data_IF_769546268938
#
_entry.id   IF_769546268938
#
_cell.length_a   1.000
_cell.length_b   1.000
_cell.length_c   1.000
_cell.angle_alpha   90.00
_cell.angle_beta   90.00
_cell.angle_gamma   90.00
#
_symmetry.space_group_name_H-M   'P 1'
#
loop_
_entity.id
_entity.type
_entity.pdbx_description
1 polymer ?
#
# COMPACT_ATOMS: atom_id res chain seq x y z
N UNK A 1 -33.08 -5.03 12.23
CA UNK A 1 -32.59 -5.99 11.42
C UNK A 1 -31.95 -6.75 12.92
N UNK A 2 -32.77 -8.44 11.95
CA UNK A 2 -32.07 -9.47 12.91
C UNK A 2 -30.60 -9.77 13.19
N UNK A 3 -29.75 -9.51 13.86
CA UNK A 3 -28.12 -10.16 13.78
C UNK A 3 -28.56 -11.52 13.11
N UNK A 4 -27.89 -11.86 11.98
CA UNK A 4 -27.93 -13.03 11.77
C UNK A 4 -26.22 -13.58 12.08
N UNK A 5 -26.49 -14.32 12.88
CA UNK A 5 -25.18 -15.10 13.69
C UNK A 5 -24.32 -15.44 12.15
N UNK A 6 -23.16 -15.73 12.19
CA UNK A 6 -21.95 -15.74 11.55
C UNK A 6 -21.88 -16.97 10.68
N UNK A 7 -22.32 -17.77 11.76
CA UNK A 7 -22.20 -19.57 11.68
C UNK A 7 -20.76 -19.44 12.39
N UNK A 8 -20.44 -18.94 13.03
CA UNK A 8 -18.59 -18.64 13.11
C UNK A 8 -18.61 -19.73 14.12
N UNK A 9 -17.93 -20.89 13.42
CA UNK A 9 -17.03 -22.29 14.66
C UNK A 9 -15.59 -21.77 15.01
N UNK A 10 -15.23 -21.54 16.24
CA UNK A 10 -13.82 -21.42 16.11
C UNK A 10 -12.93 -22.67 16.15
N UNK A 11 -13.69 -23.73 16.22
CA UNK A 11 -13.22 -25.41 16.37
C UNK A 11 -12.69 -25.07 14.47
N UNK A 12 -13.49 -24.66 13.68
CA UNK A 12 -13.22 -24.62 12.54
C UNK A 12 -13.65 -23.10 11.81
N UNK A 13 -12.74 -22.35 12.03
CA UNK A 13 -12.99 -20.63 11.76
C UNK A 13 -12.41 -20.76 10.10
N UNK A 14 -12.12 -21.93 9.11
CA UNK A 14 -12.77 -21.19 7.94
C UNK A 14 -13.54 -22.28 7.03
N UNK A 15 -14.42 -23.09 7.99
CA UNK A 15 -15.77 -23.80 6.95
C UNK A 15 -16.90 -23.44 7.37
N UNK A 16 -18.09 -23.16 6.81
CA UNK A 16 -19.38 -23.09 6.49
C UNK A 16 -19.90 -22.35 7.38
N UNK A 17 -18.66 -20.42 6.88
CA UNK A 17 -19.64 -19.53 7.32
C UNK A 17 -20.95 -18.89 6.07
N UNK A 18 -21.69 -18.82 7.04
CA UNK A 18 -23.30 -17.73 6.47
C UNK A 18 -22.55 -16.95 5.48
N UNK A 19 -21.49 -16.04 6.31
CA UNK A 19 -21.12 -14.90 5.25
C UNK A 19 -19.38 -15.30 4.53
N UNK A 20 -19.65 -15.54 3.39
CA UNK A 20 -17.94 -15.32 2.66
C UNK A 20 -16.86 -14.41 2.96
N UNK A 21 -16.92 -14.24 4.07
CA UNK A 21 -15.77 -12.80 4.28
C UNK A 21 -14.62 -13.32 4.69
N UNK A 22 -13.35 -12.98 3.84
CA UNK A 22 -11.97 -13.94 3.88
C UNK A 22 -12.18 -14.91 2.82
N UNK A 23 -10.27 -15.10 2.62
CA UNK A 23 -10.32 -16.63 1.85
C UNK A 23 -11.31 -17.51 1.58
N UNK A 24 -11.92 -18.30 0.89
CA UNK A 24 -12.28 -19.44 0.82
C UNK A 24 -11.41 -20.50 0.93
N UNK A 25 -12.32 -22.00 1.04
CA UNK A 25 -10.99 -23.12 1.27
C UNK A 25 -9.64 -23.06 0.39
N UNK A 26 -8.78 -22.35 0.65
CA UNK A 26 -7.36 -21.92 0.54
C UNK A 26 -6.88 -23.14 0.26
N UNK A 27 -7.27 -24.11 0.78
CA UNK A 27 -6.46 -25.66 0.53
C UNK A 27 -6.49 -26.59 -1.06
N UNK A 28 -7.94 -25.77 -1.86
CA UNK A 28 -8.10 -25.79 -2.73
C UNK A 28 -7.21 -25.55 -4.00
N UNK A 29 -6.42 -24.23 -3.20
CA UNK A 29 -5.29 -22.96 -4.20
C UNK A 29 -4.12 -23.60 -4.06
N UNK A 30 -3.44 -24.70 -3.28
CA UNK A 30 -2.10 -25.14 -3.00
C UNK A 30 -1.31 -25.79 -4.06
N UNK A 31 -0.41 -25.35 -4.42
CA UNK A 31 0.67 -26.54 -5.52
C UNK A 31 0.61 -27.75 -4.58
N UNK A 32 0.67 -28.89 -5.08
CA UNK A 32 0.83 -29.62 -4.34
C UNK A 32 1.86 -29.91 -3.74
N UNK A 33 2.70 -29.63 -3.73
CA UNK A 33 4.06 -29.86 -2.90
C UNK A 33 3.82 -28.70 -1.83
N UNK A 34 3.41 -27.81 -1.92
CA UNK A 34 2.87 -27.01 -0.86
C UNK A 34 2.02 -27.52 0.27
N UNK A 35 0.72 -28.24 -0.46
CA UNK A 35 -0.48 -29.09 0.46
C UNK A 35 0.17 -30.13 1.14
N UNK A 36 1.12 -30.66 0.57
CA UNK A 36 1.89 -32.11 1.01
C UNK A 36 3.01 -31.50 2.20
N UNK A 37 3.55 -30.26 2.16
CA UNK A 37 4.35 -30.11 3.45
C UNK A 37 3.68 -28.28 4.10
N UNK A 38 2.23 -28.42 4.05
CA UNK A 38 1.58 -27.33 5.06
C UNK A 38 1.94 -27.14 6.44
N UNK A 39 2.73 -26.37 7.02
CA UNK A 39 2.89 -26.14 8.31
C UNK A 39 4.33 -26.80 8.77
N UNK A 40 5.45 -27.05 7.24
CA UNK A 40 6.01 -28.21 8.04
C UNK A 40 7.22 -27.09 6.60
N UNK A 41 7.54 -26.58 6.91
CA UNK A 41 8.73 -25.28 6.30
C UNK A 41 10.08 -25.21 7.22
N UNK A 42 10.68 -25.43 7.09
CA UNK A 42 12.43 -25.22 7.92
C UNK A 42 12.53 -23.87 7.89
N UNK A 43 13.31 -23.61 6.59
CA UNK A 43 13.80 -22.09 6.05
C UNK A 43 13.01 -21.72 5.00
N UNK A 44 14.19 -20.61 4.84
CA UNK A 44 13.85 -20.24 3.27
C UNK A 44 15.04 -19.56 2.95
N UNK A 45 15.72 -19.36 1.63
CA UNK A 45 16.99 -19.06 1.21
C UNK A 45 17.05 -18.02 0.28
N UNK A 46 17.17 -16.69 0.00
CA UNK A 46 17.34 -16.06 -1.50
C UNK A 46 18.31 -16.19 -2.16
N UNK A 47 18.60 -16.52 -3.16
CA UNK A 47 19.58 -17.21 -4.03
C UNK A 47 20.13 -16.42 -4.88
N UNK A 48 19.44 -15.23 -5.56
CA UNK A 48 19.74 -14.08 -6.13
C UNK A 48 18.74 -13.07 -6.12
N UNK A 49 18.41 -11.78 -6.51
CA UNK A 49 17.60 -10.58 -6.49
C UNK A 49 16.54 -11.71 -7.24
N UNK A 50 15.43 -11.60 -7.16
CA UNK A 50 14.03 -12.24 -7.07
C UNK A 50 14.00 -13.59 -7.35
N UNK A 51 14.68 -14.56 -6.95
CA UNK A 51 14.92 -15.77 -6.60
C UNK A 51 14.90 -16.29 -5.20
N UNK A 52 13.95 -16.82 -4.76
CA UNK A 52 13.92 -18.01 -3.31
C UNK A 52 13.91 -19.23 -3.46
N UNK A 53 14.36 -19.86 -2.55
CA UNK A 53 13.93 -21.71 -2.18
C UNK A 53 13.91 -21.60 -0.63
N UNK A 54 12.24 -22.16 -0.87
CA UNK A 54 11.80 -22.53 0.64
C UNK A 54 11.88 -24.18 0.46
N UNK A 55 12.18 -24.72 1.86
CA UNK A 55 13.00 -25.95 2.01
C UNK A 55 11.49 -27.01 3.36
N UNK A 56 11.50 -27.37 2.90
CA UNK A 56 10.39 -28.37 3.62
C UNK A 56 11.52 -29.27 4.50
N UNK A 57 10.85 -29.69 5.86
CA UNK A 57 11.13 -30.55 6.71
C UNK A 57 11.13 -31.71 5.86
N UNK A 58 10.88 -32.77 5.05
CA UNK A 58 10.68 -33.48 4.48
C UNK A 58 11.97 -33.83 3.21
N UNK A 59 12.71 -32.63 3.37
CA UNK A 59 13.45 -32.12 2.13
C UNK A 59 12.98 -31.46 0.93
N UNK A 60 11.62 -31.40 0.44
CA UNK A 60 11.09 -30.56 -0.32
C UNK A 60 11.73 -29.03 -0.82
N UNK A 61 11.46 -29.08 -1.86
CA UNK A 61 11.75 -27.41 -2.19
C UNK A 61 10.91 -26.69 -3.16
N UNK A 62 10.52 -25.36 -3.01
CA UNK A 62 9.62 -24.40 -3.96
C UNK A 62 10.26 -23.31 -4.12
N UNK A 63 10.97 -22.88 -5.51
CA UNK A 63 11.43 -21.87 -6.01
C UNK A 63 10.20 -21.26 -6.29
N UNK A 64 10.72 -19.66 -5.73
CA UNK A 64 9.52 -19.21 -5.68
C UNK A 64 10.59 -17.44 -6.65
N UNK A 65 10.08 -17.16 -7.88
CA UNK A 65 10.37 -15.85 -8.55
C UNK A 65 9.51 -14.90 -8.56
N UNK A 66 10.01 -13.71 -7.58
CA UNK A 66 9.41 -12.85 -7.37
C UNK A 66 9.51 -11.49 -8.45
N UNK A 67 8.36 -11.14 -9.05
CA UNK A 67 7.85 -10.09 -10.10
C UNK A 67 7.47 -8.74 -9.24
N UNK A 68 7.71 -7.76 -9.79
CA UNK A 68 7.11 -6.23 -9.57
C UNK A 68 5.77 -6.40 -10.24
N UNK A 69 4.66 -6.03 -9.16
CA UNK A 69 3.44 -5.76 -9.88
C UNK A 69 2.45 -4.65 -9.64
N UNK A 70 1.45 -4.64 -9.91
CA UNK A 70 0.42 -3.43 -9.91
C UNK A 70 -0.60 -3.81 -9.04
N UNK A 71 -1.15 -2.60 -8.36
CA UNK A 71 -2.66 -2.99 -7.44
C UNK A 71 -3.71 -3.00 -8.74
N UNK A 72 -3.40 -2.15 -9.94
CA UNK A 72 -4.15 -2.07 -10.90
C UNK A 72 -3.87 -2.32 -12.11
N UNK A 73 -4.67 -3.49 -12.95
CA UNK A 73 -4.26 -4.24 -13.76
C UNK A 73 -5.27 -4.27 -14.59
N UNK A 74 -4.86 -4.20 -16.04
CA UNK A 74 -5.84 -4.72 -17.21
C UNK A 74 -6.28 -6.61 -16.64
N UNK A 75 -7.32 -6.79 -17.50
CA UNK A 75 -7.31 -8.35 -18.07
C UNK A 75 -6.04 -9.04 -18.66
N UNK A 76 -5.87 -8.50 -19.78
CA UNK A 76 -5.13 -8.65 -20.60
C UNK A 76 -3.78 -9.05 -19.78
N UNK A 77 -3.80 -8.23 -18.82
CA UNK A 77 -1.85 -8.36 -17.90
C UNK A 77 -2.04 -9.41 -16.94
N UNK A 78 -3.42 -9.54 -16.55
CA UNK A 78 -3.79 -11.41 -15.59
C UNK A 78 -3.48 -11.78 -16.39
N UNK A 79 -4.40 -12.09 -17.53
CA UNK A 79 -4.34 -13.46 -18.52
C UNK A 79 -3.14 -13.60 -18.84
N UNK A 80 -2.23 -12.83 -19.15
CA UNK A 80 -0.57 -13.13 -19.52
C UNK A 80 0.15 -13.63 -18.22
N UNK A 81 -0.05 -13.22 -16.90
CA UNK A 81 0.30 -13.93 -15.83
C UNK A 81 -0.34 -15.37 -15.80
N UNK A 82 -1.34 -15.84 -16.06
CA UNK A 82 -2.18 -16.68 -15.64
C UNK A 82 -1.40 -17.95 -16.79
N UNK A 83 -1.05 -16.94 -18.01
CA UNK A 83 -0.34 -18.40 -19.43
C UNK A 83 1.06 -18.52 -18.87
N UNK A 84 1.65 -17.89 -18.47
CA UNK A 84 3.44 -17.93 -17.17
C UNK A 84 2.98 -18.83 -16.61
N UNK A 85 1.70 -18.84 -15.63
CA UNK A 85 1.35 -19.93 -14.52
C UNK A 85 1.90 -21.09 -14.90
N UNK A 86 0.41 -21.12 -15.78
CA UNK A 86 0.28 -22.39 -16.49
C UNK A 86 1.57 -22.95 -16.99
N UNK A 87 2.56 -22.58 -18.02
CA UNK A 87 3.45 -22.85 -18.66
C UNK A 87 4.70 -23.21 -17.48
N UNK A 88 4.99 -22.23 -16.47
CA UNK A 88 6.13 -22.75 -15.51
C UNK A 88 5.97 -23.79 -13.96
N UNK A 89 4.81 -22.70 -13.44
CA UNK A 89 4.03 -23.09 -12.39
C UNK A 89 2.70 -23.47 -12.33
N UNK A 90 2.08 -25.10 -13.06
CA UNK A 90 1.52 -25.59 -12.56
C UNK A 90 -0.18 -24.72 -13.23
N UNK A 91 -0.28 -23.62 -12.95
CA UNK A 91 -1.37 -22.31 -13.27
C UNK A 91 -1.42 -21.86 -11.61
N UNK A 92 -0.19 -22.29 -10.30
CA UNK A 92 -0.09 -21.43 -9.51
C UNK A 92 0.30 -20.13 -9.28
N UNK A 93 0.16 -19.13 -8.54
CA UNK A 93 0.76 -18.10 -8.84
C UNK A 93 0.19 -17.44 -7.17
N UNK A 94 0.65 -16.60 -6.55
CA UNK A 94 0.69 -15.76 -5.20
C UNK A 94 0.73 -14.62 -5.68
N UNK A 95 -0.05 -13.47 -4.92
CA UNK A 95 0.48 -11.72 -4.69
C UNK A 95 0.87 -11.76 -3.24
N UNK A 96 2.07 -11.01 -3.28
CA UNK A 96 1.75 -10.43 -2.17
C UNK A 96 1.40 -9.46 -1.43
N UNK A 97 1.43 -9.18 0.19
CA UNK A 97 0.72 -8.35 0.27
C UNK A 97 1.46 -6.58 -0.07
N UNK A 98 2.47 -6.90 -0.78
CA UNK A 98 3.12 -5.25 -1.57
C UNK A 98 3.15 -5.49 -2.73
N UNK A 99 1.68 -6.41 -3.35
CA UNK A 99 1.39 -6.17 -4.97
C UNK A 99 2.91 -6.91 -5.88
N UNK A 100 3.40 -7.88 -5.23
CA UNK A 100 4.40 -8.65 -6.28
C UNK A 100 3.78 -9.73 -6.13
N UNK A 101 4.17 -9.94 -7.47
CA UNK A 101 3.61 -11.42 -8.45
C UNK A 101 5.14 -12.30 -8.03
N UNK A 102 4.29 -13.77 -7.26
CA UNK A 102 5.20 -14.93 -7.25
C UNK A 102 4.64 -16.23 -7.86
N UNK A 103 5.72 -16.52 -8.41
CA UNK A 103 5.70 -17.85 -9.52
C UNK A 103 6.51 -18.74 -8.18
N UNK A 104 5.89 -19.75 -8.63
CA UNK A 104 6.02 -20.80 -7.60
C UNK A 104 6.46 -22.30 -8.39
N UNK A 105 7.97 -22.31 -8.91
CA UNK A 105 8.03 -24.00 -9.35
C UNK A 105 8.71 -24.78 -8.18
N UNK A 106 8.82 -25.85 -9.11
CA UNK A 106 9.03 -27.24 -8.02
C UNK A 106 10.74 -27.59 -8.28
N UNK A 107 11.42 -26.75 -9.35
CA UNK A 107 12.70 -27.13 -9.51
C UNK A 107 13.72 -25.59 -9.89
N UNK A 108 14.89 -25.57 -9.84
CA UNK A 108 15.88 -24.97 -10.14
C UNK A 108 16.04 -24.38 -11.26
N UNK A 109 15.72 -25.11 -12.50
CA UNK A 109 16.26 -25.19 -13.81
C UNK A 109 14.22 -24.38 -14.57
N UNK A 110 13.37 -24.64 -14.11
CA UNK A 110 12.20 -24.35 -14.11
C UNK A 110 12.15 -22.62 -13.68
N UNK A 111 12.85 -22.75 -12.35
CA UNK A 111 13.31 -21.29 -12.09
C UNK A 111 13.90 -19.89 -13.14
N UNK A 112 14.77 -20.80 -13.25
CA UNK A 112 16.02 -19.55 -14.06
C UNK A 112 14.92 -19.60 -15.59
N UNK A 113 14.24 -20.61 -15.77
CA UNK A 113 13.94 -20.46 -17.59
C UNK A 113 12.92 -19.38 -17.28
N UNK A 114 11.77 -19.70 -16.16
CA UNK A 114 10.94 -18.67 -15.74
C UNK A 114 11.71 -17.13 -15.64
N UNK A 115 12.63 -16.74 -14.87
CA UNK A 115 13.42 -15.40 -14.50
C UNK A 115 13.70 -15.15 -16.53
N UNK A 116 14.06 -15.72 -17.10
CA UNK A 116 14.71 -15.53 -18.17
C UNK A 116 13.51 -14.81 -19.23
N UNK A 117 12.41 -15.51 -18.81
CA UNK A 117 11.18 -15.64 -19.61
C UNK A 117 10.07 -14.01 -19.21
N UNK A 118 10.84 -14.09 -17.93
CA UNK A 118 9.50 -12.34 -17.21
C UNK A 118 10.86 -10.81 -17.61
N UNK A 119 12.30 -11.21 -17.80
CA UNK A 119 13.38 -10.29 -18.47
C UNK A 119 12.80 -9.74 -19.84
N UNK A 120 12.41 -11.06 -20.54
CA UNK A 120 12.41 -11.40 -21.83
C UNK A 120 11.21 -10.05 -22.31
N UNK A 121 10.20 -9.76 -21.55
CA UNK A 121 9.06 -9.07 -21.76
C UNK A 121 8.53 -7.77 -21.26
N UNK A 122 8.35 -7.22 -22.23
CA UNK A 122 8.78 -5.67 -22.33
C UNK A 122 7.44 -4.77 -23.06
N UNK A 123 7.27 -3.78 -22.32
CA UNK A 123 5.98 -2.56 -23.14
C UNK A 123 6.97 -2.34 -24.42
N UNK A 124 6.20 -1.63 -24.99
CA UNK A 124 6.65 -1.03 -26.26
C UNK A 124 7.29 -0.14 -25.70
N UNK A 125 7.28 0.71 -25.21
CA UNK A 125 8.78 1.81 -24.57
C UNK A 125 9.94 1.80 -23.65
N UNK A 126 9.82 -0.52 -24.12
CA UNK A 126 10.99 -0.80 -23.56
C UNK A 126 10.93 -1.05 -21.89
N UNK A 127 10.77 -0.37 -21.12
CA UNK A 127 10.68 -0.56 -19.94
C UNK A 127 9.80 -1.99 -19.59
N UNK A 128 10.24 -3.43 -18.45
CA UNK A 128 9.93 -4.49 -18.01
C UNK A 128 8.48 -4.40 -17.56
N UNK A 129 7.69 -5.56 -18.33
CA UNK A 129 6.46 -5.65 -17.76
C UNK A 129 5.91 -6.74 -16.37
N UNK A 130 7.31 -7.33 -16.31
CA UNK A 130 7.16 -8.10 -15.03
C UNK A 130 8.99 -7.88 -14.39
N UNK A 131 9.34 -6.69 -13.40
CA UNK A 131 10.65 -6.54 -13.47
C UNK A 131 10.87 -7.40 -12.07
N UNK A 132 11.81 -8.45 -12.26
CA UNK A 132 12.09 -9.56 -10.90
C UNK A 132 13.17 -9.02 -10.31
N UNK A 133 12.74 -9.03 -9.12
CA UNK A 133 13.76 -8.70 -7.47
C UNK A 133 12.66 -8.62 -6.42
N UNK A 134 12.95 -7.74 -5.76
CA UNK A 134 12.32 -7.39 -4.46
C UNK A 134 11.97 -8.17 -3.62
N UNK A 135 12.63 -9.73 -3.21
CA UNK A 135 13.16 -10.43 -2.23
C UNK A 135 12.84 -9.87 -0.83
N UNK A 136 13.34 -8.74 -0.51
CA UNK A 136 12.89 -8.66 0.46
C UNK A 136 14.14 -8.03 1.66
N UNK A 137 15.50 -8.71 0.66
CA UNK A 137 17.00 -8.15 1.19
C UNK A 137 16.69 -6.47 1.32
N UNK A 138 16.46 -5.59 0.20
CA UNK A 138 17.11 -4.29 -0.16
C UNK A 138 15.49 -3.51 -0.13
N UNK A 139 14.81 -3.22 -0.97
CA UNK A 139 14.09 -2.48 -1.72
C UNK A 139 12.49 -3.89 -2.04
N UNK A 140 11.89 -3.40 -1.94
CA UNK A 140 10.23 -4.48 -2.62
C UNK A 140 8.89 -3.18 -2.38
N UNK A 141 8.61 -3.63 -3.14
CA UNK A 141 7.08 -3.19 -3.50
C UNK A 141 6.81 -2.13 -2.78
N UNK A 142 6.13 -0.89 -2.71
CA UNK A 142 5.24 -0.12 -2.01
C UNK A 142 4.25 -0.60 -1.47
N UNK A 143 3.44 -0.68 -0.18
CA UNK A 143 2.67 -0.65 -0.05
C UNK A 143 1.52 1.10 -0.44
N UNK A 144 0.31 1.22 -0.99
CA UNK A 144 0.11 2.12 -1.23
C UNK A 144 -1.66 2.36 -1.00
N UNK A 145 -2.20 3.62 -0.87
CA UNK A 145 -3.88 3.50 -1.03
C UNK A 145 -3.75 3.92 -2.43
N UNK A 146 -4.99 4.32 -2.84
CA UNK A 146 -5.90 4.69 -4.12
C UNK A 146 -5.68 5.95 -4.44
N UNK A 147 -4.87 6.88 -3.48
CA UNK A 147 -5.18 8.46 -4.29
C UNK A 147 -6.22 9.06 -4.73
N UNK A 148 -5.61 9.55 -5.74
CA UNK A 148 -6.54 10.59 -6.77
C UNK A 148 -7.45 9.58 -7.79
N UNK A 149 -7.10 7.84 -7.65
CA UNK A 149 -7.90 7.42 -8.36
C UNK A 149 -9.57 7.48 -8.27
N UNK A 150 -9.47 6.89 -6.99
CA UNK A 150 -10.81 7.06 -6.72
C UNK A 150 -11.25 7.04 -5.30
N UNK A 151 -10.30 7.43 -4.55
CA UNK A 151 -10.35 8.18 -2.65
C UNK A 151 -11.34 8.94 -2.75
N UNK A 152 -12.30 9.54 -1.81
CA UNK A 152 -12.61 10.55 -1.95
C UNK A 152 -12.09 11.58 -0.88
N UNK A 153 -11.56 11.47 -0.03
CA UNK A 153 -10.66 12.14 0.67
C UNK A 153 -8.86 12.23 0.43
N UNK A 154 -8.32 12.02 -0.66
CA UNK A 154 -6.64 12.26 -0.93
C UNK A 154 -6.17 13.62 -0.85
N UNK A 155 -5.28 13.75 -0.20
CA UNK A 155 -4.28 15.05 0.15
C UNK A 155 -3.29 15.38 -1.19
N UNK A 156 -3.07 13.65 -1.50
CA UNK A 156 -2.12 13.50 -2.87
C UNK A 156 -2.34 12.20 -3.72
N UNK A 157 -1.89 12.58 -5.04
CA UNK A 157 -1.93 10.70 -5.70
C UNK A 157 -1.16 9.80 -4.99
N UNK A 158 -1.41 8.47 -5.24
CA UNK A 158 -0.90 7.42 -4.76
C UNK A 158 0.05 6.64 -5.72
N UNK A 159 -0.34 6.27 -6.97
CA UNK A 159 -0.01 5.94 -7.93
C UNK A 159 1.13 6.41 -8.63
N UNK A 160 0.79 7.40 -8.86
CA UNK A 160 2.41 8.41 -9.11
C UNK A 160 3.32 8.63 -8.47
N UNK A 161 2.76 9.00 -7.10
CA UNK A 161 4.37 9.01 -6.51
C UNK A 161 5.06 7.74 -5.96
N UNK A 162 4.16 7.13 -6.35
CA UNK A 162 4.74 5.66 -5.88
C UNK A 162 6.00 5.07 -7.21
N UNK A 163 5.13 5.52 -8.47
CA UNK A 163 5.65 5.09 -9.53
C UNK A 163 7.15 5.77 -9.71
N UNK A 164 7.23 7.26 -9.47
CA UNK A 164 8.37 8.34 -9.25
C UNK A 164 9.20 7.32 -8.25
N UNK A 165 8.95 7.36 -7.37
CA UNK A 165 10.00 6.54 -6.21
C UNK A 165 10.48 5.49 -6.48
N UNK A 166 9.56 4.49 -6.63
CA UNK A 166 10.10 3.42 -7.48
C UNK A 166 10.93 3.27 -8.85
N UNK A 167 10.67 3.94 -9.50
CA UNK A 167 11.50 3.92 -10.67
C UNK A 167 12.68 4.66 -10.27
N UNK A 168 13.16 5.62 -9.12
CA UNK A 168 14.52 6.56 -9.08
C UNK A 168 15.28 5.47 -8.01
N UNK A 169 14.55 4.41 -7.70
CA UNK A 169 15.64 3.31 -6.64
C UNK A 169 15.00 1.91 -7.11
N UNK A 170 14.95 1.92 -8.19
CA UNK A 170 15.04 0.72 -9.10
C UNK A 170 16.25 -0.74 -9.23
N UNK A 171 17.21 0.61 -9.39
CA UNK A 171 18.53 -0.52 -8.98
C UNK A 171 18.85 -1.13 -7.58
N UNK A 172 18.00 -0.82 -6.95
CA UNK A 172 18.08 -1.00 -5.31
C UNK A 172 16.86 -2.71 -5.69
N UNK A 173 16.05 -2.63 -6.36
CA UNK A 173 14.79 -3.65 -6.22
C UNK A 173 15.47 -4.86 -6.91
N UNK A 174 16.12 -4.90 -8.35
CA UNK A 174 16.89 -5.69 -8.79
C UNK A 174 17.94 -6.07 -8.65
N UNK A 175 18.99 -5.39 -7.56
CA UNK A 175 20.78 -6.09 -7.19
C UNK A 175 20.41 -6.29 -6.07
N UNK A 176 19.49 -5.85 -4.73
CA UNK A 176 19.56 -6.11 -3.38
C UNK A 176 21.22 -5.37 -3.45
N UNK A 177 21.02 -4.13 -3.30
CA UNK A 177 22.49 -3.39 -3.55
C UNK A 177 22.44 -2.54 -1.77
N UNK A 178 21.39 -2.32 -1.08
CA UNK A 178 21.47 -2.08 0.39
C UNK A 178 22.02 -3.40 1.44
N UNK A 179 22.82 -2.36 2.49
CA UNK A 179 22.95 -3.10 3.61
C UNK A 179 22.19 -3.63 4.53
N UNK A 180 21.00 -3.41 4.41
CA UNK A 180 19.97 -3.66 5.12
C UNK A 180 18.55 -3.78 4.39
N UNK A 181 17.18 -4.45 4.38
CA UNK A 181 15.83 -3.89 4.06
C UNK A 181 15.57 -2.46 4.68
N UNK A 182 14.53 -1.96 3.43
CA UNK A 182 13.81 -0.59 3.34
C UNK A 182 12.82 -0.84 2.70
N UNK A 183 11.59 -0.53 3.91
CA UNK A 183 10.30 -0.82 3.71
C UNK A 183 9.72 0.72 3.20
N UNK A 184 9.38 0.91 1.88
CA UNK A 184 8.56 2.23 2.50
C UNK A 184 7.13 2.27 1.44
N UNK A 185 6.03 3.02 2.49
CA UNK A 185 4.99 2.99 1.75
C UNK A 185 4.11 4.59 2.01
N UNK A 186 3.04 4.55 1.21
CA UNK A 186 2.54 5.93 0.83
C UNK A 186 0.78 5.34 1.45
N UNK A 187 0.82 6.41 2.35
CA UNK A 187 -1.02 7.14 2.22
C UNK A 187 -1.19 7.91 2.05
N UNK A 188 -2.47 8.19 0.76
CA UNK A 188 -2.97 9.44 0.11
C UNK A 188 -3.43 10.61 1.26
N UNK A 189 -3.64 9.84 2.19
CA UNK A 189 -4.14 11.32 3.67
C UNK A 189 -3.65 10.86 4.98
N UNK A 190 -3.55 11.68 6.33
CA UNK A 190 -3.76 11.29 6.85
C UNK A 190 -4.45 10.00 7.70
N UNK A 191 -5.48 9.77 7.12
CA UNK A 191 -5.98 8.60 7.85
C UNK A 191 -4.90 7.41 7.72
N UNK A 192 -4.10 7.35 7.36
CA UNK A 192 -2.91 6.15 6.84
C UNK A 192 -3.25 4.80 6.57
N UNK A 193 -3.86 4.44 5.58
CA UNK A 193 -4.67 3.11 5.33
C UNK A 193 -3.15 2.42 4.57
N UNK A 194 -2.12 3.12 4.52
CA UNK A 194 -1.56 2.32 3.97
C UNK A 194 0.19 1.79 5.01
N UNK A 195 -0.25 1.80 5.89
CA UNK A 195 0.79 1.39 6.79
C UNK A 195 2.00 2.37 6.91
N UNK A 196 1.76 3.74 7.07
CA UNK A 196 2.71 4.28 7.17
C UNK A 196 3.75 4.63 8.44
N UNK A 197 2.98 4.40 9.55
CA UNK A 197 3.86 4.57 10.48
C UNK A 197 4.51 3.17 10.79
N UNK A 198 4.30 2.06 10.46
CA UNK A 198 5.08 1.00 10.85
C UNK A 198 6.30 0.71 9.69
N UNK A 199 6.80 1.73 8.48
CA UNK A 199 7.34 1.66 7.80
C UNK A 199 8.88 2.24 7.42
N UNK A 200 10.07 1.76 7.11
CA UNK A 200 10.83 2.77 7.11
C UNK A 200 10.93 3.96 7.00
N UNK A 201 10.32 4.14 5.83
CA UNK A 201 10.05 5.76 5.23
C UNK A 201 8.40 5.30 4.74
N UNK A 202 7.74 6.72 5.10
CA UNK A 202 6.80 6.52 5.30
C UNK A 202 6.00 7.92 4.62
N UNK A 203 5.23 8.20 3.43
CA UNK A 203 4.91 8.88 2.22
C UNK A 203 3.54 9.15 2.85
N UNK A 204 3.16 10.25 3.25
CA UNK A 204 1.79 10.94 3.70
C UNK A 204 0.88 11.94 3.10
N UNK A 205 0.47 12.04 2.49
CA UNK A 205 -0.19 13.03 2.13
C UNK A 205 -1.35 13.45 3.27
N UNK A 206 -0.65 14.98 3.17
CA UNK A 206 -1.27 16.12 3.81
C UNK A 206 -2.49 16.81 3.35
N UNK A 207 -3.36 17.33 4.14
CA UNK A 207 -4.55 18.48 3.56
C UNK A 207 -4.01 19.85 4.39
N UNK A 208 -3.99 21.11 3.62
CA UNK A 208 -3.29 22.13 4.33
C UNK A 208 -4.84 23.05 4.79
N UNK A 209 -5.48 22.82 4.28
CA UNK A 209 -6.71 23.36 4.84
C UNK A 209 -8.20 22.57 5.11
N UNK A 210 -8.80 23.22 6.30
CA UNK A 210 -10.04 22.24 6.90
C UNK A 210 -11.41 21.88 5.37
N UNK A 211 -12.01 21.48 5.76
CA UNK A 211 -12.70 20.76 4.67
C UNK A 211 -13.79 22.48 4.13
N UNK A 212 -14.01 22.39 2.60
CA UNK A 212 -14.65 23.67 2.24
C UNK A 212 -15.79 23.63 1.91
N UNK A 213 -16.56 24.38 2.36
CA UNK A 213 -18.04 24.79 2.57
C UNK A 213 -18.82 25.07 1.36
N UNK A 214 -19.59 24.09 0.35
CA UNK A 214 -20.57 24.97 -0.54
C UNK A 214 -21.80 24.76 0.15
N UNK A 215 -22.06 26.25 0.48
CA UNK A 215 -23.41 26.62 1.58
C UNK A 215 -24.55 26.37 0.94
N UNK A 216 -24.60 26.33 -0.39
CA UNK A 216 -25.89 26.12 -1.51
C UNK A 216 -26.26 24.72 -1.06
N UNK A 217 -25.46 23.99 -1.28
CA UNK A 217 -25.32 22.03 -1.21
C UNK A 217 -25.51 22.11 -0.14
N UNK A 218 -25.16 22.48 0.89
CA UNK A 218 -24.91 22.07 2.38
C UNK A 218 -26.48 22.23 2.67
N UNK A 219 -27.22 23.49 2.50
CA UNK A 219 -28.93 23.22 3.01
C UNK A 219 -29.59 22.55 2.03
N UNK A 220 -29.28 22.13 0.66
CA UNK A 220 -30.25 21.12 0.13
C UNK A 220 -30.22 20.05 0.21
N UNK A 221 -28.91 19.36 0.42
CA UNK A 221 -28.58 18.18 -0.07
C UNK A 221 -27.85 17.58 1.63
N UNK A 222 -27.48 17.83 2.53
CA UNK A 222 -26.91 17.28 3.68
C UNK A 222 -28.26 17.72 5.08
N UNK A 223 -28.09 16.57 5.66
CA UNK A 223 -28.30 16.67 6.85
C UNK A 223 -27.35 16.79 7.63
N UNK A 224 -27.66 18.46 8.47
CA UNK A 224 -26.31 19.60 8.91
C UNK A 224 -26.48 18.22 10.46
N UNK A 225 -27.08 17.74 10.91
CA UNK A 225 -26.93 17.09 12.16
C UNK A 225 -25.72 15.95 12.51
N UNK A 226 -26.20 15.28 11.08
CA UNK A 226 -25.06 14.01 10.46
C UNK A 226 -23.84 14.62 10.36
N UNK A 227 -23.71 15.31 9.67
CA UNK A 227 -22.31 16.08 9.13
C UNK A 227 -21.52 16.81 10.33
N UNK A 228 -22.32 17.46 11.69
CA UNK A 228 -21.71 17.67 12.72
C UNK A 228 -21.35 16.61 13.58
N UNK A 229 -22.53 15.25 13.57
CA UNK A 229 -22.26 14.06 14.73
C UNK A 229 -21.16 13.49 14.14
N UNK A 230 -20.73 13.37 13.36
CA UNK A 230 -19.35 12.64 12.43
C UNK A 230 -18.41 13.32 12.55
N UNK A 231 -17.96 14.97 13.32
CA UNK A 231 -17.00 15.31 13.64
C UNK A 231 -16.27 15.04 15.18
N UNK A 232 -15.24 13.94 15.07
CA UNK A 232 -14.54 13.53 16.63
C UNK A 232 -14.06 14.49 16.87
N UNK A 233 -13.69 15.17 16.27
CA UNK A 233 -13.16 16.95 17.48
C UNK A 233 -14.49 18.56 17.44
N UNK A 234 -15.38 18.13 17.67
CA UNK A 234 -16.29 18.91 17.13
C UNK A 234 -15.89 19.76 16.72
N UNK A 235 -15.31 20.02 15.71
CA UNK A 235 -15.14 21.52 14.77
C UNK A 235 -15.91 21.88 13.61
N UNK A 236 -17.14 20.63 13.56
CA UNK A 236 -17.91 21.38 12.84
C UNK A 236 -19.47 21.34 13.45
N UNK A 237 -20.05 22.88 13.39
CA UNK A 237 -20.83 23.56 13.79
C UNK A 237 -21.78 23.95 13.08
N UNK A 238 -23.09 23.58 13.65
CA UNK A 238 -24.01 24.04 12.56
C UNK A 238 -24.38 25.56 12.16
N UNK A 239 -24.46 26.10 11.53
CA UNK A 239 -24.49 27.58 11.54
C UNK A 239 -25.72 28.06 10.35
N UNK A 240 -25.98 29.55 10.42
CA UNK A 240 -27.18 30.31 9.56
C UNK A 240 -26.10 31.16 8.44
N UNK A 241 -25.74 31.17 7.45
CA UNK A 241 -25.54 32.26 6.34
C UNK A 241 -26.36 32.78 5.34
N UNK A 242 -25.98 33.76 5.36
CA UNK A 242 -26.62 34.68 4.15
C UNK A 242 -26.05 34.47 2.99
N UNK A 243 -26.79 33.46 2.14
CA UNK A 243 -26.66 33.43 0.87
C UNK A 243 -27.63 33.93 -0.51
N UNK A 244 -26.97 35.02 -1.21
CA UNK A 244 -28.06 35.34 -2.16
C UNK A 244 -29.42 36.15 -1.98
N UNK A 245 -29.03 36.75 -0.73
CA UNK A 245 -29.85 37.78 0.29
C UNK A 245 -30.76 36.83 0.92
N UNK A 246 -30.89 35.09 0.79
CA UNK A 246 -31.90 34.68 1.87
C UNK A 246 -30.55 33.68 2.82
N UNK A 247 -31.30 33.75 4.41
CA UNK A 247 -30.63 32.92 5.15
C UNK A 247 -30.80 31.21 5.25
N UNK A 248 -29.71 30.80 4.72
CA UNK A 248 -29.81 29.20 4.76
C UNK A 248 -29.25 28.37 5.65
N UNK A 249 -29.65 27.33 5.99
CA UNK A 249 -29.10 26.50 7.52
C UNK A 249 -27.74 25.84 6.49
N UNK A 250 -26.62 26.12 7.23
CA UNK A 250 -25.29 25.59 7.27
C UNK A 250 -24.22 24.86 8.05
N UNK A 251 -22.78 24.96 7.63
CA UNK A 251 -22.17 25.06 8.78
C UNK A 251 -20.99 25.55 8.81
N UNK A 252 -20.30 25.65 10.05
CA UNK A 252 -18.80 26.38 10.32
C UNK A 252 -18.02 25.15 10.78
N UNK A 253 -16.61 25.64 10.40
CA UNK A 253 -15.72 24.83 10.34
C UNK A 253 -14.98 25.75 11.64
N UNK A 254 -14.35 25.33 12.59
CA UNK A 254 -12.77 25.67 13.71
C UNK A 254 -11.76 25.02 13.05
N UNK A 255 -11.22 25.67 12.23
CA UNK A 255 -9.93 25.15 11.76
C UNK A 255 -8.37 24.70 12.61
N UNK A 256 -8.67 25.34 13.98
CA UNK A 256 -7.92 24.90 15.18
C UNK A 256 -8.16 23.40 16.20
N UNK A 257 -9.68 23.15 15.58
CA UNK A 257 -10.11 21.90 16.46
C UNK A 257 -10.11 20.78 15.00
N UNK A 258 -10.19 21.44 13.65
CA UNK A 258 -9.88 20.71 12.70
C UNK A 258 -8.63 19.56 12.48
N UNK A 259 -8.56 17.97 12.55
CA UNK A 259 -8.10 17.09 12.41
C UNK A 259 -8.03 15.94 10.96
N UNK A 260 -8.21 17.17 9.99
CA UNK A 260 -8.23 16.83 8.38
C UNK A 260 -8.37 15.17 8.28
N UNK A 261 -9.90 14.78 9.02
CA UNK A 261 -9.92 13.19 8.75
C UNK A 261 -10.70 13.34 7.35
N UNK A 262 -11.47 14.05 7.30
CA UNK A 262 -12.62 14.05 6.03
C UNK A 262 -13.95 13.53 6.79
N UNK A 263 -14.34 12.78 7.76
CA UNK A 263 -15.43 11.94 8.37
C UNK A 263 -16.98 13.34 7.99
N UNK A 264 -16.73 14.48 8.07
CA UNK A 264 -17.75 15.35 7.63
C UNK A 264 -17.83 15.70 6.24
N UNK A 265 -16.76 15.34 5.41
CA UNK A 265 -17.12 15.39 3.64
C UNK A 265 -17.65 13.76 3.40
N UNK A 266 -17.53 12.30 3.96
CA UNK A 266 -18.12 11.45 4.10
C UNK A 266 -19.57 11.25 4.37
N UNK A 267 -20.12 12.26 4.99
CA UNK A 267 -21.79 12.21 5.71
C UNK A 267 -22.38 13.41 4.62
N UNK A 268 -21.84 14.26 4.27
CA UNK A 268 -22.20 15.62 3.25
C UNK A 268 -20.99 15.87 1.98
N UNK A 269 -21.42 15.79 1.31
CA UNK A 269 -20.63 15.95 -0.13
C UNK A 269 -20.26 17.70 -0.43
N UNK A 270 -21.29 18.44 0.59
CA UNK A 270 -20.97 20.00 0.16
C UNK A 270 -19.47 20.01 1.40
N UNK A 271 -18.90 19.56 1.80
CA UNK A 271 -17.59 19.35 2.42
C UNK A 271 -16.59 19.06 2.10
N UNK A 272 -16.24 18.98 0.81
CA UNK A 272 -15.44 18.26 0.18
C UNK A 272 -13.81 19.24 1.06
N UNK A 273 -12.86 18.04 1.47
CA UNK A 273 -11.07 18.41 1.62
C UNK A 273 -10.14 18.36 0.79
N UNK A 274 -10.19 17.79 0.08
CA UNK A 274 -9.08 17.67 -1.06
C UNK A 274 -9.19 18.95 -1.67
N UNK A 275 -7.40 19.34 -1.33
CA UNK A 275 -6.96 20.64 -2.42
C UNK A 275 -6.12 20.14 -3.17
N UNK A 276 -6.36 19.65 -4.40
CA UNK A 276 -5.44 19.41 -5.32
C UNK A 276 -4.00 20.60 -5.41
N UNK A 277 -3.57 21.69 -5.14
CA UNK A 277 -2.83 22.69 -5.44
C UNK A 277 -2.00 22.77 -4.08
N UNK A 278 -2.79 23.22 -3.04
CA UNK A 278 -2.50 23.35 -1.77
C UNK A 278 -2.22 22.19 -0.99
N UNK A 279 -2.82 20.88 -0.99
CA UNK A 279 -2.15 19.68 -0.46
C UNK A 279 -0.67 19.30 -1.05
N UNK A 280 -0.39 18.38 -0.36
CA UNK A 280 1.18 17.75 -0.21
C UNK A 280 1.53 16.57 0.09
N UNK A 281 2.68 16.27 0.45
CA UNK A 281 3.13 15.17 1.06
C UNK A 281 4.13 15.39 2.29
N UNK A 282 4.01 14.82 3.20
CA UNK A 282 5.12 14.58 4.30
C UNK A 282 5.66 13.57 4.32
N UNK A 283 7.42 13.44 4.73
CA UNK A 283 7.76 11.96 4.85
C UNK A 283 8.15 11.82 6.31
N UNK A 284 7.95 10.70 7.12
CA UNK A 284 8.00 10.21 7.97
C UNK A 284 8.88 8.98 7.92
N UNK A 285 10.05 8.85 9.31
CA UNK A 285 10.83 7.89 8.78
C UNK A 285 11.05 7.31 10.27
N UNK A 286 11.73 5.87 10.35
CA UNK A 286 11.90 5.06 11.47
C UNK A 286 10.61 4.45 12.10
N UNK A 287 9.83 3.87 11.19
CA UNK A 287 8.87 3.07 12.29
C UNK A 287 9.74 1.69 11.50
N UNK A 288 8.85 0.92 12.87
CA UNK A 288 9.17 -0.50 12.77
C UNK A 288 8.29 -1.32 13.68
N UNK A 289 7.76 -2.68 13.52
CA UNK A 289 7.17 -3.31 13.83
C UNK A 289 7.75 -4.05 13.90
N UNK A 290 8.42 -5.28 15.19
CA UNK A 290 8.95 -6.56 15.22
C UNK A 290 9.24 -6.86 16.26
N UNK A 291 8.87 -8.22 16.65
CA UNK A 291 8.75 -9.06 18.07
C UNK A 291 10.09 -9.14 18.40
N UNK A 292 11.57 -8.36 17.61
CA UNK A 292 12.21 -8.77 18.32
C UNK A 292 12.81 -7.29 19.47
N UNK A 293 12.06 -6.09 18.99
CA UNK A 293 11.95 -4.52 18.97
C UNK A 293 11.16 -4.81 20.92
N UNK A 294 10.27 -5.87 21.56
CA UNK A 294 9.46 -5.80 21.93
C UNK A 294 8.11 -4.54 22.14
N UNK A 295 8.71 -3.59 21.47
CA UNK A 295 7.35 -2.72 21.14
C UNK A 295 7.66 -1.88 19.78
N UNK A 296 6.49 -1.70 19.58
CA UNK A 296 6.37 -0.88 17.84
C UNK A 296 7.13 0.50 18.30
N UNK A 297 7.87 0.58 17.29
CA UNK A 297 8.18 2.11 16.93
C UNK A 297 7.45 2.71 15.87
N UNK A 298 6.79 3.78 16.22
CA UNK A 298 6.06 4.25 15.29
C UNK A 298 7.20 5.83 14.41
N UNK A 299 6.95 5.91 13.35
CA UNK A 299 7.41 6.86 12.10
C UNK A 299 7.17 8.49 13.02
N UNK A 300 8.81 9.24 12.62
CA UNK A 300 8.70 10.62 13.20
C UNK A 300 8.18 11.67 11.59
N UNK A 301 8.15 12.35 11.82
CA UNK A 301 8.34 13.29 10.51
C UNK A 301 9.39 14.22 10.78
N UNK A 302 9.78 14.01 9.07
CA UNK A 302 11.32 14.55 9.09
C UNK A 302 11.33 15.59 8.25
N UNK A 303 10.08 15.77 7.17
CA UNK A 303 9.90 16.54 6.49
C UNK A 303 8.61 16.76 6.24
N UNK A 304 7.78 18.26 6.73
CA UNK A 304 6.65 18.19 7.14
C UNK A 304 5.56 18.74 5.95
N UNK A 305 6.49 18.76 4.59
CA UNK A 305 5.76 19.41 3.34
C UNK A 305 6.31 19.04 2.49
N UNK A 306 6.28 18.62 1.39
CA UNK A 306 6.34 19.00 -0.37
C UNK A 306 5.09 19.02 -1.11
N UNK A 307 5.24 19.96 -1.85
CA UNK A 307 3.89 20.16 -2.70
C UNK A 307 3.66 18.15 -3.84
N UNK A 308 2.60 18.76 -4.04
CA UNK A 308 2.38 17.82 -5.39
C UNK A 308 2.88 18.18 -6.75
N UNK A 309 3.90 17.73 -7.42
CA UNK A 309 4.40 17.83 -8.85
C UNK A 309 4.33 17.05 -10.07
N UNK A 310 2.70 16.42 -10.05
CA UNK A 310 2.86 15.25 -10.96
C UNK A 310 3.17 15.92 -12.61
N UNK A 311 3.74 15.10 -13.26
CA UNK A 311 3.43 13.74 -12.98
C UNK A 311 4.79 12.89 -12.61
N UNK A 312 6.02 13.56 -12.07
CA UNK A 312 7.12 12.96 -11.95
C UNK A 312 7.47 13.20 -10.15
N UNK A 313 6.83 14.40 -9.25
CA UNK A 313 7.39 14.44 -8.21
C UNK A 313 8.69 14.34 -7.42
N UNK A 314 9.66 15.22 -8.57
CA UNK A 314 10.93 15.56 -8.55
C UNK A 314 11.56 15.43 -6.99
N UNK A 315 11.03 16.93 -6.52
CA UNK A 315 11.02 17.10 -4.98
C UNK A 315 10.93 15.67 -3.80
N UNK A 316 9.44 14.96 -4.35
CA UNK A 316 9.54 13.96 -3.67
C UNK A 316 10.96 13.06 -3.88
N UNK A 317 10.90 12.66 -5.01
CA UNK A 317 11.80 11.70 -5.14
C UNK A 317 13.65 11.90 -4.76
N UNK A 318 13.76 12.93 -4.81
CA UNK A 318 14.92 13.46 -4.47
C UNK A 318 15.43 13.51 -3.01
N UNK A 319 14.42 14.14 -2.62
CA UNK A 319 14.40 13.80 -0.48
C UNK A 319 14.38 12.25 -0.17
N UNK A 320 13.52 11.49 -0.78
CA UNK A 320 13.65 9.72 -0.74
C UNK A 320 14.96 9.05 -0.69
N UNK A 321 15.59 9.82 -2.17
CA UNK A 321 17.04 9.29 -2.14
C UNK A 321 17.68 9.83 -1.12
N UNK A 322 17.79 11.21 -1.10
CA UNK A 322 18.76 11.79 0.01
C UNK A 322 18.25 10.48 1.22
N UNK A 323 17.51 10.50 2.10
CA UNK A 323 16.82 9.77 3.32
C UNK A 323 17.45 8.72 3.26
N UNK A 324 17.48 8.06 2.07
CA UNK A 324 17.93 6.40 1.83
C UNK A 324 19.22 6.49 1.97
N UNK A 325 20.06 7.33 1.41
CA UNK A 325 21.59 7.66 1.26
C UNK A 325 22.09 7.82 2.80
N UNK A 326 21.54 8.36 3.47
CA UNK A 326 21.58 8.88 5.09
C UNK A 326 21.48 7.43 5.87
N UNK A 327 20.44 6.51 5.39
CA UNK A 327 20.38 5.08 5.82
C UNK A 327 21.15 4.40 5.29
N UNK A 328 21.99 4.23 4.43
CA UNK A 328 23.58 3.58 4.56
C UNK A 328 24.44 3.98 5.03
N UNK A 329 24.75 5.35 4.90
CA UNK A 329 26.05 5.75 5.98
C UNK A 329 26.14 5.64 7.46
N UNK A 330 24.55 5.45 8.30
CA UNK A 330 24.75 5.15 9.56
C UNK A 330 24.42 3.83 9.66
N UNK A 331 24.08 3.16 8.76
CA UNK A 331 24.22 1.13 8.80
C UNK A 331 25.75 0.65 8.22
N UNK A 332 26.50 1.54 8.11
CA UNK A 332 28.05 1.22 7.16
C UNK A 332 29.03 1.63 8.68
N UNK A 333 28.41 2.52 10.03
CA UNK A 333 29.27 2.83 11.32
C UNK A 333 28.87 1.24 12.07
N UNK A 334 29.71 0.69 12.22
CA UNK A 334 29.86 -0.42 13.16
C UNK A 334 29.65 -0.10 14.61
N UNK A 335 28.25 0.06 15.13
CA UNK A 335 28.48 -0.07 16.51
C UNK A 335 26.56 1.18 16.46
N UNK A 336 26.15 1.55 14.99
CA UNK A 336 24.94 2.53 15.22
C UNK A 336 23.73 1.79 15.06
N UNK A 337 23.12 1.34 16.29
CA UNK A 337 21.85 1.23 16.82
C UNK A 337 21.33 -0.36 16.81
#
# INVERSE_FOLDING_TARGET
MAFISSGYNPQKPMEDRITDIGPRKYDDMFPPVIAKNFGKWSYHKILEPGVLVHVAESGDKVYTVRAGGARTMSVTHIREICDIADKYCGGFVRWTTRSNIEFMCTDLETAKALKADLNSRKFAGGSFKFPVGGTGACISSMVHTQGWLHCHTPATDSTGPVKAVMDSIFDHFVNMSLPAPVRISLACCINMCGAVHCSDIGLVGIHRKPPMIDHKWADQLCEIPLAVAACPMAAVRPTKVDFEGKKINSVAIKADRCMYCGNCYTMCPALPIADHEGDGIAIMVGGKVSNRLGMPKFSKVVVAYIPNEPPRWPSLTNTVHTIQKFSRVEQAVPGGF
#
